data_IF_137514531577
#
_entry.id   IF_137514531577
#
_cell.length_a   1.000
_cell.length_b   1.000
_cell.length_c   1.000
_cell.angle_alpha   90.00
_cell.angle_beta   90.00
_cell.angle_gamma   90.00
#
_symmetry.space_group_name_H-M   'P 1'
#
loop_
_entity.id
_entity.type
_entity.pdbx_description
1 polymer ?
#
# COMPACT_ATOMS: atom_id res chain seq x y z
N UNK A 1 -16.71 23.03 13.45
CA UNK A 1 -15.86 21.94 13.72
C UNK A 1 -15.72 21.01 13.36
N UNK A 2 -16.98 19.96 12.65
CA UNK A 2 -16.80 18.71 11.81
C UNK A 2 -15.12 19.17 10.92
N UNK A 3 -14.94 19.91 10.60
CA UNK A 3 -13.49 20.43 9.31
C UNK A 3 -12.02 19.98 10.36
N UNK A 4 -12.15 20.58 11.69
CA UNK A 4 -11.00 20.27 12.49
C UNK A 4 -11.11 18.74 12.92
N UNK A 5 -12.10 18.40 13.55
CA UNK A 5 -12.17 17.04 13.47
C UNK A 5 -11.30 16.55 12.36
N UNK A 6 -12.05 16.42 10.90
CA UNK A 6 -11.28 15.59 10.17
C UNK A 6 -9.90 16.15 9.78
N UNK A 7 -9.62 17.46 10.19
CA UNK A 7 -8.23 17.49 9.93
C UNK A 7 -7.11 16.68 10.75
N UNK A 8 -7.40 16.97 11.69
CA UNK A 8 -6.82 15.92 13.05
C UNK A 8 -6.94 14.51 12.62
N UNK A 9 -7.71 13.93 12.07
CA UNK A 9 -7.90 12.17 12.08
C UNK A 9 -7.37 12.02 10.57
N UNK A 10 -7.25 12.98 9.34
CA UNK A 10 -6.08 12.54 8.73
C UNK A 10 -5.23 12.66 8.52
N UNK A 11 -4.58 13.70 9.20
CA UNK A 11 -3.35 13.65 9.98
C UNK A 11 -2.90 12.50 10.97
N UNK A 12 -3.72 12.55 11.52
CA UNK A 12 -3.45 10.59 12.39
C UNK A 12 -3.16 9.91 11.58
N UNK A 13 -4.24 9.25 10.38
CA UNK A 13 -4.39 8.56 9.81
C UNK A 13 -2.98 8.54 8.89
N UNK A 14 -2.44 9.71 8.48
CA UNK A 14 -1.11 9.73 7.59
C UNK A 14 -0.02 9.14 8.51
N UNK A 15 0.32 9.60 9.92
CA UNK A 15 1.11 9.45 10.82
C UNK A 15 1.15 7.89 11.15
N UNK A 16 0.13 7.44 10.98
CA UNK A 16 -0.35 6.08 11.70
C UNK A 16 -0.11 5.06 10.44
N UNK A 17 0.10 5.64 8.72
CA UNK A 17 0.07 4.71 7.90
C UNK A 17 -1.32 3.90 7.35
N UNK A 18 -2.28 4.22 8.54
CA UNK A 18 -3.86 3.81 8.46
C UNK A 18 -4.15 4.12 7.18
N UNK A 19 -4.36 2.99 6.05
CA UNK A 19 -4.50 2.95 4.51
C UNK A 19 -6.15 3.18 4.77
N UNK A 20 -6.75 2.45 5.45
CA UNK A 20 -8.22 2.10 5.81
C UNK A 20 -9.28 3.41 6.38
N UNK A 21 -8.13 4.10 7.45
CA UNK A 21 -8.63 5.39 7.65
C UNK A 21 -8.68 6.18 6.81
N UNK A 22 -7.49 6.21 6.03
CA UNK A 22 -7.43 7.53 5.07
C UNK A 22 -8.83 7.01 3.83
N UNK A 23 -8.68 6.10 3.59
CA UNK A 23 -9.97 5.84 2.68
C UNK A 23 -11.36 6.22 2.69
N UNK A 24 -11.65 5.58 4.17
CA UNK A 24 -12.72 6.54 4.77
C UNK A 24 -12.95 7.85 5.14
N UNK A 25 -11.85 8.29 5.22
CA UNK A 25 -11.89 9.94 5.31
C UNK A 25 -11.97 10.54 4.51
N UNK A 26 -11.51 9.78 3.00
CA UNK A 26 -11.66 10.29 1.67
C UNK A 26 -12.61 10.42 0.97
N UNK A 27 -13.98 9.25 1.82
CA UNK A 27 -15.24 9.42 1.17
C UNK A 27 -15.86 10.43 1.53
N UNK A 28 -15.74 11.36 2.29
CA UNK A 28 -16.44 12.47 2.80
C UNK A 28 -15.80 13.53 3.47
N UNK A 29 -15.23 14.38 2.30
CA UNK A 29 -13.82 15.70 2.82
C UNK A 29 -15.16 16.97 2.90
N UNK A 30 -14.83 17.65 4.04
CA UNK A 30 -15.21 18.53 4.65
C UNK A 30 -15.76 19.37 3.67
N UNK A 31 -16.27 20.53 2.94
CA UNK A 31 -16.04 22.09 2.57
C UNK A 31 -14.93 22.84 3.66
N UNK A 32 -14.48 23.40 2.79
CA UNK A 32 -13.10 24.28 3.69
C UNK A 32 -13.39 25.85 3.77
N UNK A 33 -13.24 26.85 4.91
CA UNK A 33 -14.18 28.21 5.60
C UNK A 33 -12.80 29.02 5.41
N UNK A 34 -11.38 28.33 4.87
CA UNK A 34 -10.60 29.17 5.09
C UNK A 34 -9.10 29.00 3.97
N UNK A 35 -8.36 29.68 3.19
CA UNK A 35 -7.59 29.03 2.15
C UNK A 35 -6.44 28.53 3.39
N UNK A 36 -5.98 28.50 4.15
CA UNK A 36 -5.09 28.06 5.09
C UNK A 36 -5.68 26.65 5.34
N UNK A 37 -6.85 26.32 5.53
CA UNK A 37 -7.25 25.01 5.84
C UNK A 37 -7.04 24.43 4.35
N UNK A 38 -7.88 24.84 3.65
CA UNK A 38 -7.27 24.41 1.99
C UNK A 38 -6.05 23.65 1.57
N UNK A 39 -4.96 24.36 1.69
CA UNK A 39 -3.96 24.57 1.96
C UNK A 39 -3.07 23.54 2.67
N UNK A 40 -3.76 23.29 3.84
CA UNK A 40 -3.15 22.21 4.73
C UNK A 40 -3.95 21.01 4.35
N UNK A 41 -5.20 21.14 4.05
CA UNK A 41 -5.49 20.07 3.91
C UNK A 41 -5.06 19.19 2.02
N UNK A 42 -4.25 20.30 1.30
CA UNK A 42 -3.67 19.54 0.56
C UNK A 42 -1.90 19.12 0.61
N UNK A 43 -1.26 19.59 1.23
CA UNK A 43 -0.30 19.10 1.65
C UNK A 43 -0.44 17.81 2.47
N UNK A 44 -1.49 17.38 3.22
CA UNK A 44 -1.94 15.99 3.77
C UNK A 44 -2.33 14.97 2.95
N UNK A 45 -3.19 15.74 1.92
CA UNK A 45 -3.39 14.55 0.30
C UNK A 45 -2.16 14.38 0.09
N UNK A 46 -1.27 14.99 -0.19
CA UNK A 46 0.13 14.96 -1.06
C UNK A 46 0.62 14.02 -0.07
N UNK A 47 0.59 13.78 0.57
CA UNK A 47 2.00 13.21 2.04
C UNK A 47 0.80 11.54 2.38
N UNK A 48 -0.71 11.98 2.14
CA UNK A 48 -1.31 10.09 2.30
C UNK A 48 -1.05 10.07 1.09
N UNK A 49 -1.12 10.50 -0.22
CA UNK A 49 -0.85 9.81 -1.51
C UNK A 49 0.61 8.97 -1.37
N UNK A 50 1.77 9.83 -1.17
CA UNK A 50 3.34 9.43 -0.81
C UNK A 50 3.01 7.64 -0.15
N UNK A 51 2.67 8.08 1.45
CA UNK A 51 2.24 6.77 1.96
C UNK A 51 1.48 5.63 1.36
N UNK A 52 0.41 5.90 0.58
CA UNK A 52 -0.15 5.13 -0.02
C UNK A 52 1.01 4.17 -1.19
N UNK A 53 1.35 5.06 -1.99
CA UNK A 53 1.93 4.79 -3.10
C UNK A 53 3.61 3.87 -2.41
N UNK A 54 4.50 4.51 -0.80
CA UNK A 54 5.07 3.64 -0.66
C UNK A 54 4.80 2.42 -0.23
N UNK A 55 3.69 2.22 0.04
CA UNK A 55 3.30 0.69 0.50
C UNK A 55 2.80 -0.31 -0.58
N UNK A 56 2.55 0.36 -1.65
CA UNK A 56 1.73 -0.31 -2.95
C UNK A 56 3.30 -0.97 -3.20
N UNK A 57 4.39 0.03 -3.41
CA UNK A 57 5.75 -0.23 -3.86
C UNK A 57 6.01 -1.54 -3.58
N UNK A 58 6.23 -1.63 -1.72
CA UNK A 58 6.67 -2.73 -0.76
C UNK A 58 5.80 -3.65 -0.89
N UNK A 59 4.76 -3.57 -0.85
CA UNK A 59 3.79 -5.00 -1.56
C UNK A 59 4.21 -5.65 -2.64
N UNK A 60 4.37 -4.44 -3.80
CA UNK A 60 4.81 -5.02 -4.84
C UNK A 60 6.12 -5.94 -4.90
N UNK A 61 7.20 -5.17 -4.25
CA UNK A 61 8.09 -5.91 -3.79
C UNK A 61 8.34 -7.43 -3.38
N UNK A 62 7.40 -7.25 -2.55
CA UNK A 62 7.05 -9.09 -1.65
C UNK A 62 6.74 -9.41 -2.65
N UNK A 63 5.62 -9.13 -3.35
CA UNK A 63 4.92 -10.61 -4.15
C UNK A 63 5.94 -10.55 -5.32
N UNK A 64 6.16 -10.08 -5.56
CA UNK A 64 7.60 -10.29 -6.56
C UNK A 64 8.83 -11.33 -6.36
N UNK A 65 9.05 -10.88 -4.91
CA UNK A 65 10.20 -11.95 -3.84
C UNK A 65 8.98 -13.50 -3.62
N UNK A 66 8.11 -13.45 -3.48
CA UNK A 66 7.41 -14.51 -3.07
C UNK A 66 7.22 -15.20 -4.16
N UNK A 67 6.69 -14.84 -5.90
CA UNK A 67 6.63 -15.41 -7.17
C UNK A 67 8.01 -15.93 -7.29
N UNK A 68 9.26 -15.77 -6.91
CA UNK A 68 10.32 -16.15 -7.52
C UNK A 68 10.36 -17.12 -6.69
N UNK A 69 10.19 -17.13 -4.98
CA UNK A 69 10.47 -18.18 -4.45
C UNK A 69 9.95 -19.60 -4.57
N UNK A 70 8.33 -19.35 -5.00
CA UNK A 70 7.84 -20.16 -5.28
C UNK A 70 8.06 -21.04 -6.73
N UNK A 71 8.51 -20.19 -7.84
CA UNK A 71 8.71 -20.57 -9.02
C UNK A 71 10.31 -21.55 -8.82
N UNK A 72 11.05 -20.75 -7.77
CA UNK A 72 12.19 -21.92 -7.15
C UNK A 72 11.38 -23.07 -7.04
N UNK A 73 10.57 -23.68 -5.60
CA UNK A 73 10.72 -24.64 -5.29
C UNK A 73 9.63 -25.56 -6.48
N UNK A 74 9.46 -25.22 -7.35
CA UNK A 74 8.44 -25.65 -8.18
C UNK A 74 9.31 -26.04 -9.10
N UNK A 75 10.50 -25.60 -9.64
CA UNK A 75 11.76 -26.33 -10.30
C UNK A 75 12.48 -27.16 -9.84
N UNK A 76 12.55 -27.33 -8.35
CA UNK A 76 13.25 -27.89 -7.74
C UNK A 76 12.43 -29.57 -7.80
N UNK A 77 10.78 -29.64 -7.43
CA UNK A 77 9.94 -30.58 -7.46
C UNK A 77 10.21 -31.17 -9.00
N UNK A 78 10.22 -30.51 -10.18
CA UNK A 78 9.80 -30.77 -11.27
C UNK A 78 10.85 -32.00 -11.67
N UNK A 79 12.27 -31.87 -11.38
CA UNK A 79 13.40 -32.63 -12.01
C UNK A 79 13.33 -34.17 -11.43
N UNK A 80 12.14 -34.42 -10.03
CA UNK A 80 12.23 -36.05 -9.33
C UNK A 80 11.72 -36.80 -10.51
N UNK A 81 11.26 -36.42 -12.23
CA UNK A 81 10.73 -37.63 -12.89
C UNK A 81 11.62 -37.37 -13.83
N UNK A 82 12.84 -37.09 -13.67
CA UNK A 82 13.94 -37.40 -14.95
C UNK A 82 14.22 -38.93 -14.70
N UNK A 83 13.51 -39.62 -15.09
CA UNK A 83 13.54 -41.24 -15.56
C UNK A 83 15.09 -41.46 -16.28
N UNK A 84 16.45 -41.48 -15.39
CA UNK A 84 17.35 -41.73 -16.28
C UNK A 84 17.30 -43.48 -17.29
N UNK A 85 16.76 -43.69 -17.93
CA UNK A 85 16.63 -44.71 -18.42
C UNK A 85 17.82 -44.99 -19.19
N UNK A 86 19.01 -45.03 -18.44
CA UNK A 86 20.51 -45.81 -19.09
C UNK A 86 19.95 -47.32 -19.14
N UNK A 87 19.57 -47.59 -20.69
CA UNK A 87 19.40 -48.89 -21.02
C UNK A 87 20.57 -49.22 -22.03
N UNK A 88 21.60 -49.43 -21.35
CA UNK A 88 22.87 -50.18 -22.44
C UNK A 88 22.39 -51.49 -22.78
#
# INVERSE_FOLDING_TARGET
>A
MKQQIWLKELKGAVVQKNVTQIETLLENIPSFNTLKEMQTTLYLLEEAKRVVESLKKETAISMAQMKKNIDFLNSATAEKRASFDITS
#
